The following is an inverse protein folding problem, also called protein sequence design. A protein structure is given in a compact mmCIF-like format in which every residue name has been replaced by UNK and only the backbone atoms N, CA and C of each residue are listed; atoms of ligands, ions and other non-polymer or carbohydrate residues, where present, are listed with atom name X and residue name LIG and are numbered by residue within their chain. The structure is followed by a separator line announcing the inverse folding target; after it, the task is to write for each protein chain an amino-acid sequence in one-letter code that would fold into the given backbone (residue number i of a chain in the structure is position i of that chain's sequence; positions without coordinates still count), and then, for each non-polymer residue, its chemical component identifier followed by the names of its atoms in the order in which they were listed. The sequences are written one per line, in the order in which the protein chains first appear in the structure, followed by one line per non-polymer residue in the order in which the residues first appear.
data_IF_749764245460
#
_entry.id   IF_749764245460
#
_cell.length_a   1.000
_cell.length_b   1.000
_cell.length_c   1.000
_cell.angle_alpha   90.00
_cell.angle_beta   90.00
_cell.angle_gamma   90.00
#
_symmetry.space_group_name_H-M   'P 1'
#
loop_
_entity.id
_entity.type
_entity.pdbx_description
1 polymer ?
#
# COMPACT_ATOMS: atom_id res chain seq x y z
N UNK A 1 73.16 41.46 -20.42
CA UNK A 1 72.09 41.12 -19.70
C UNK A 1 71.71 40.17 -20.59
N UNK A 2 71.55 38.67 -19.87
CA UNK A 2 70.38 37.64 -20.34
C UNK A 2 69.98 36.83 -19.23
N UNK A 3 68.92 36.69 -18.27
CA UNK A 3 68.74 36.39 -17.12
C UNK A 3 68.03 34.65 -18.23
N UNK A 4 68.29 33.70 -18.06
CA UNK A 4 67.44 32.56 -18.14
C UNK A 4 66.93 31.71 -16.88
N UNK A 5 65.78 32.18 -17.24
CA UNK A 5 64.60 32.59 -16.02
C UNK A 5 64.21 30.53 -16.39
N UNK A 6 64.71 29.65 -15.00
CA UNK A 6 64.21 28.43 -15.22
C UNK A 6 63.49 28.18 -14.65
N UNK A 7 62.24 27.53 -15.43
CA UNK A 7 60.66 27.74 -15.29
C UNK A 7 60.62 26.16 -14.74
N UNK A 8 60.62 25.77 -12.84
CA UNK A 8 60.57 24.64 -13.11
C UNK A 8 59.54 24.06 -12.92
N UNK A 9 58.95 23.57 -13.40
CA UNK A 9 57.20 22.60 -13.58
C UNK A 9 57.23 21.92 -12.54
N UNK A 10 56.27 22.29 -11.67
CA UNK A 10 55.94 21.14 -10.43
C UNK A 10 54.46 20.75 -11.02
N UNK A 11 55.42 19.41 -11.30
CA UNK A 11 53.82 18.44 -11.91
C UNK A 11 53.53 18.01 -10.20
N UNK A 12 52.24 18.18 -10.13
CA UNK A 12 51.40 18.00 -9.22
C UNK A 12 51.07 16.46 -9.63
N UNK A 13 51.50 15.18 -9.21
CA UNK A 13 50.90 14.21 -8.78
C UNK A 13 49.93 14.37 -8.29
N UNK A 14 48.34 14.88 -8.51
CA UNK A 14 47.11 14.46 -8.27
C UNK A 14 46.96 13.14 -8.15
N UNK A 15 47.88 12.44 -6.91
CA UNK A 15 47.15 11.05 -6.27
C UNK A 15 45.20 11.04 -6.68
N UNK A 16 45.18 10.56 -7.79
CA UNK A 16 43.39 9.94 -7.36
C UNK A 16 43.25 9.10 -6.36
N UNK A 17 42.65 9.66 -5.55
CA UNK A 17 42.36 9.15 -4.64
C UNK A 17 40.72 7.95 -5.06
N UNK A 18 41.51 6.68 -5.38
CA UNK A 18 40.36 5.81 -5.65
C UNK A 18 39.72 5.33 -4.62
N UNK A 19 38.30 4.91 -5.36
CA UNK A 19 37.53 4.09 -4.10
C UNK A 19 38.25 2.94 -3.29
N UNK A 20 37.73 3.18 -2.48
CA UNK A 20 38.41 2.22 -1.04
C UNK A 20 38.57 0.88 -1.37
N UNK A 21 39.26 -0.28 -1.05
CA UNK A 21 39.62 -1.31 -1.97
C UNK A 21 38.76 -1.92 -1.75
N UNK A 22 37.56 -2.39 -0.21
CA UNK A 22 36.59 -2.96 -0.56
C UNK A 22 35.21 -2.88 -1.29
N UNK A 23 35.38 -1.28 -1.14
CA UNK A 23 34.07 -0.78 -2.09
C UNK A 23 33.52 -1.69 -3.38
N UNK A 24 35.12 -2.20 -4.08
CA UNK A 24 34.95 -2.69 -5.67
C UNK A 24 34.26 -4.06 -5.12
N UNK A 25 35.07 -4.87 -4.25
CA UNK A 25 34.46 -6.15 -3.92
C UNK A 25 33.04 -6.73 -3.49
N UNK A 26 32.81 -5.32 -2.96
CA UNK A 26 30.90 -5.70 -2.89
C UNK A 26 30.37 -5.27 -4.11
N UNK A 27 30.47 -4.34 -4.69
CA UNK A 27 30.62 -4.17 -6.21
C UNK A 27 29.84 -5.36 -6.58
N UNK A 28 31.17 -6.32 -6.61
CA UNK A 28 31.22 -7.31 -7.45
C UNK A 28 30.37 -8.94 -6.87
N UNK A 29 29.59 -8.26 -5.69
CA UNK A 29 28.98 -9.37 -5.09
C UNK A 29 29.56 -10.67 -3.98
N UNK A 30 30.72 -10.65 -4.56
CA UNK A 30 32.04 -11.70 -3.92
C UNK A 30 32.37 -11.18 -2.08
N UNK A 31 32.28 -9.95 -1.88
CA UNK A 31 31.77 -9.82 -0.09
C UNK A 31 31.40 -9.76 0.68
N UNK A 32 29.77 -10.14 -0.01
CA UNK A 32 28.38 -10.19 0.97
C UNK A 32 28.85 -11.60 1.58
N UNK A 33 28.50 -12.03 2.66
CA UNK A 33 27.95 -13.47 3.57
C UNK A 33 26.57 -13.21 3.03
N UNK A 34 26.37 -14.96 3.02
CA UNK A 34 25.29 -15.18 2.65
C UNK A 34 23.90 -14.96 3.51
N UNK A 35 24.38 -14.77 4.68
CA UNK A 35 22.87 -14.57 6.01
C UNK A 35 22.83 -12.76 5.70
N UNK A 36 23.00 -12.24 4.59
CA UNK A 36 22.85 -10.88 5.09
C UNK A 36 22.43 -10.57 3.17
N UNK A 37 22.22 -9.37 3.20
CA UNK A 37 22.13 -8.89 1.95
C UNK A 37 22.67 -7.66 2.19
N UNK A 38 24.00 -7.17 0.84
CA UNK A 38 24.80 -6.21 0.98
C UNK A 38 24.48 -5.22 -0.24
N UNK A 39 24.78 -4.00 0.20
CA UNK A 39 24.48 -2.83 -0.55
C UNK A 39 25.88 -1.43 -0.27
N UNK A 40 26.29 -1.28 -1.30
CA UNK A 40 26.95 -0.41 -1.54
C UNK A 40 26.60 1.37 -1.64
N UNK A 41 27.26 2.27 -1.28
CA UNK A 41 26.71 3.48 -1.79
C UNK A 41 27.65 4.29 -1.84
N UNK A 42 27.74 5.33 -2.21
CA UNK A 42 28.89 6.29 -2.56
C UNK A 42 28.16 8.10 -2.52
N UNK A 43 28.68 9.07 -2.15
CA UNK A 43 28.40 10.58 -2.38
C UNK A 43 29.24 11.55 -1.54
N UNK A 44 28.81 12.95 -1.68
CA UNK A 44 29.62 13.91 -1.47
C UNK A 44 29.77 14.24 0.11
N UNK A 45 28.30 13.61 0.61
CA UNK A 45 28.21 13.39 1.86
C UNK A 45 27.94 12.17 2.76
N UNK A 46 28.09 12.12 3.83
CA UNK A 46 26.89 10.31 4.00
C UNK A 46 25.99 10.56 4.15
N UNK A 47 25.50 11.32 3.78
CA UNK A 47 23.65 11.30 3.74
C UNK A 47 23.31 10.78 2.37
N UNK A 48 24.06 11.76 1.60
CA UNK A 48 24.16 10.64 0.19
C UNK A 48 24.49 9.79 0.00
N UNK A 49 25.41 8.73 0.65
CA UNK A 49 26.06 7.72 0.32
C UNK A 49 25.18 6.30 0.91
N UNK A 50 24.24 6.72 1.94
CA UNK A 50 23.59 6.44 2.77
C UNK A 50 21.78 6.40 1.68
N UNK A 51 21.78 7.54 0.99
CA UNK A 51 20.49 7.36 0.09
C UNK A 51 20.71 6.59 -1.11
N UNK A 52 22.10 6.57 -1.55
CA UNK A 52 22.66 5.71 -2.99
C UNK A 52 22.35 4.26 -2.39
N UNK A 53 22.83 3.76 -1.66
CA UNK A 53 23.29 2.56 -0.55
C UNK A 53 21.75 1.84 -0.43
N UNK A 54 20.94 2.43 -0.35
CA UNK A 54 19.35 2.28 0.09
C UNK A 54 18.97 1.71 -1.26
N UNK A 55 19.18 3.11 -2.37
CA UNK A 55 18.70 2.63 -3.46
C UNK A 55 18.56 1.33 -4.23
N UNK A 56 20.13 1.29 -3.59
CA UNK A 56 20.67 0.09 -4.36
C UNK A 56 19.63 -1.68 -4.13
N UNK A 57 19.38 -1.44 -2.48
CA UNK A 57 18.77 -2.17 -1.82
C UNK A 57 17.28 -2.60 -2.46
N UNK A 58 16.64 -1.08 -2.50
CA UNK A 58 15.39 -0.71 -3.40
C UNK A 58 14.82 -1.38 -4.52
N UNK A 59 16.05 -1.33 -5.61
CA UNK A 59 16.29 -1.82 -7.20
C UNK A 59 16.39 -3.29 -6.85
N UNK A 60 17.15 -3.69 -5.82
CA UNK A 60 17.65 -5.43 -5.77
C UNK A 60 16.22 -5.95 -5.33
N UNK A 61 15.43 -5.67 -4.70
CA UNK A 61 14.14 -5.84 -4.14
C UNK A 61 12.96 -5.78 -5.83
N UNK A 62 12.61 -4.49 -6.12
CA UNK A 62 11.90 -4.25 -7.22
C UNK A 62 12.32 -5.09 -8.83
N UNK A 63 13.66 -4.99 -8.69
CA UNK A 63 13.94 -5.79 -10.31
C UNK A 63 13.53 -7.33 -10.02
N UNK A 64 13.94 -7.64 -8.83
CA UNK A 64 13.39 -9.56 -8.66
C UNK A 64 11.81 -9.92 -8.28
N UNK A 65 11.17 -8.54 -7.80
CA UNK A 65 9.43 -9.05 -8.55
C UNK A 65 9.22 -8.62 -9.74
N UNK A 66 9.56 -7.52 -10.44
CA UNK A 66 9.13 -7.20 -11.53
C UNK A 66 9.61 -8.34 -12.62
N UNK A 67 10.63 -9.23 -12.20
CA UNK A 67 10.87 -10.21 -12.83
C UNK A 67 10.06 -11.46 -12.92
N UNK A 68 9.23 -11.49 -11.75
CA UNK A 68 7.97 -12.54 -11.74
C UNK A 68 6.71 -12.18 -12.12
N UNK A 69 6.44 -10.70 -12.03
CA UNK A 69 4.78 -10.40 -12.43
C UNK A 69 5.01 -10.35 -13.79
N UNK A 70 6.00 -9.85 -14.57
CA UNK A 70 5.91 -10.32 -16.05
C UNK A 70 5.59 -11.74 -16.38
N UNK A 71 6.17 -12.72 -15.40
CA UNK A 71 5.83 -14.17 -16.14
C UNK A 71 3.93 -14.50 -15.83
N UNK A 72 3.81 -13.96 -14.37
CA UNK A 72 2.44 -14.19 -14.25
C UNK A 72 1.35 -13.73 -15.13
N UNK A 73 1.29 -12.24 -15.39
CA UNK A 73 1.02 -11.33 -16.27
C UNK A 73 -0.08 -11.82 -17.64
N UNK A 74 1.14 -12.78 -18.08
CA UNK A 74 0.85 -13.36 -19.58
C UNK A 74 -0.46 -14.24 -19.45
N UNK A 75 -0.68 -14.88 -18.21
CA UNK A 75 -1.90 -15.90 -18.10
C UNK A 75 -3.68 -15.51 -18.02
N UNK A 76 -3.29 -13.88 -16.86
CA UNK A 76 -4.44 -14.22 -15.94
C UNK A 76 -5.45 -12.58 -16.60
N UNK A 77 -5.12 -12.34 -18.10
CA UNK A 77 -5.57 -11.02 -18.16
C UNK A 77 -6.85 -10.62 -18.91
N UNK A 78 -7.43 -12.19 -18.68
CA UNK A 78 -9.24 -11.81 -18.96
C UNK A 78 -9.88 -12.04 -17.94
N UNK A 79 -10.45 -10.82 -17.42
CA UNK A 79 -12.05 -10.63 -16.77
C UNK A 79 -12.49 -9.41 -15.34
N UNK A 80 -11.39 -8.80 -15.42
CA UNK A 80 -12.04 -7.85 -14.20
C UNK A 80 -11.19 -6.09 -14.80
N UNK A 81 -12.31 -5.65 -14.99
CA UNK A 81 -12.11 -4.25 -15.93
C UNK A 81 -12.32 -3.16 -14.36
N UNK A 82 -11.58 -1.58 -14.92
CA UNK A 82 -11.76 -0.58 -14.23
C UNK A 82 -11.86 -0.30 -12.66
N UNK A 83 -12.08 -0.74 -11.83
CA UNK A 83 -11.99 -0.90 -10.47
C UNK A 83 -10.90 -1.18 -9.92
N UNK A 84 -9.65 -1.35 -10.58
CA UNK A 84 -8.29 -1.51 -10.83
C UNK A 84 -7.87 -0.39 -10.10
N UNK A 85 -8.26 0.55 -10.57
CA UNK A 85 -6.93 2.30 -11.18
C UNK A 85 -6.70 2.73 -9.70
N UNK A 86 -7.55 2.57 -8.52
CA UNK A 86 -7.17 3.52 -7.65
C UNK A 86 -6.87 1.89 -6.50
N UNK A 87 -6.80 0.94 -7.10
CA UNK A 87 -6.30 -0.28 -6.27
C UNK A 87 -5.08 -0.64 -6.08
N UNK A 88 -4.55 -0.15 -7.70
CA UNK A 88 -3.10 -0.32 -8.31
C UNK A 88 -2.28 0.80 -7.06
N UNK A 89 -2.52 2.29 -6.82
CA UNK A 89 -2.54 3.65 -6.68
C UNK A 89 -2.54 2.69 -4.85
N UNK A 90 -2.98 2.58 -4.16
CA UNK A 90 -3.05 1.90 -2.72
C UNK A 90 -1.79 1.19 -2.80
N UNK A 91 -1.92 0.19 -3.75
CA UNK A 91 -0.91 -1.14 -3.60
C UNK A 91 0.21 -0.49 -3.61
N UNK A 92 0.23 0.42 -4.70
CA UNK A 92 1.74 1.06 -5.21
C UNK A 92 2.23 2.13 -4.02
N UNK A 93 1.35 2.62 -3.20
CA UNK A 93 2.02 3.22 -2.22
C UNK A 93 2.37 2.25 -0.86
N UNK A 94 1.44 1.29 -0.56
CA UNK A 94 1.79 0.63 0.70
C UNK A 94 2.88 -0.22 0.25
N UNK A 95 3.29 -0.68 -1.43
CA UNK A 95 4.32 -1.39 -1.29
C UNK A 95 5.15 -0.53 -0.82
N UNK A 96 5.40 0.93 -1.84
CA UNK A 96 6.25 1.56 -0.80
C UNK A 96 6.80 1.86 0.41
N UNK A 97 5.41 1.83 0.97
CA UNK A 97 5.73 2.27 2.76
C UNK A 97 6.36 0.41 3.11
N UNK A 98 5.96 -0.16 2.75
CA UNK A 98 6.83 -1.06 3.31
C UNK A 98 8.46 -1.49 3.07
N UNK A 99 8.97 -1.60 1.63
CA UNK A 99 9.71 -0.91 0.94
C UNK A 99 10.75 -0.02 1.98
N UNK A 100 10.26 1.18 2.03
CA UNK A 100 10.79 2.05 3.34
C UNK A 100 11.25 1.03 4.72
N UNK A 101 10.11 0.76 5.61
CA UNK A 101 10.15 0.24 6.85
C UNK A 101 11.58 -1.07 6.57
N UNK A 102 11.58 -2.12 5.29
CA UNK A 102 12.78 -2.83 5.23
C UNK A 102 14.12 -2.35 5.20
N UNK A 103 14.28 -1.06 4.39
CA UNK A 103 15.07 -0.30 4.31
C UNK A 103 15.22 0.49 5.39
N UNK A 104 14.71 0.69 6.55
CA UNK A 104 14.94 1.58 7.66
C UNK A 104 15.91 0.36 8.75
N UNK A 105 15.76 -1.14 8.65
CA UNK A 105 16.31 -2.49 8.76
C UNK A 105 17.77 -2.36 8.44
N UNK A 106 18.35 -1.45 7.69
CA UNK A 106 19.59 -1.94 7.19
C UNK A 106 20.67 -0.84 7.96
N UNK A 107 21.44 -1.82 8.74
CA UNK A 107 22.90 -1.34 9.26
C UNK A 107 24.44 -0.71 8.57
N UNK A 108 24.78 -0.07 8.63
CA UNK A 108 25.89 0.62 8.53
C UNK A 108 27.04 -0.40 8.96
N UNK A 109 27.97 -1.40 7.99
CA UNK A 109 28.71 -2.26 8.32
C UNK A 109 30.00 -1.52 8.04
N UNK A 110 30.13 -0.93 7.30
CA UNK A 110 31.62 0.30 7.12
C UNK A 110 31.19 1.38 6.66
N UNK A 111 32.46 2.18 6.74
CA UNK A 111 31.89 3.92 6.41
C UNK A 111 33.66 4.49 5.82
N UNK A 112 33.82 4.93 4.91
CA UNK A 112 35.23 5.50 4.23
C UNK A 112 35.08 6.41 3.57
N UNK A 113 36.20 8.09 3.78
CA UNK A 113 35.97 9.02 3.08
C UNK A 113 37.37 8.89 2.24
N UNK A 114 37.41 8.98 1.29
CA UNK A 114 38.62 9.38 0.48
C UNK A 114 38.18 10.32 -0.89
N UNK A 115 39.40 10.54 -0.58
CA UNK A 115 39.40 11.89 -2.11
C UNK A 115 38.09 13.33 -2.13
N UNK A 116 37.77 13.35 -0.65
CA UNK A 116 36.19 14.16 -0.68
C UNK A 116 34.86 13.54 -0.62
N UNK A 117 35.34 11.89 -0.93
CA UNK A 117 33.86 11.59 -1.03
C UNK A 117 33.70 10.44 -0.09
N UNK A 118 32.38 9.95 0.38
CA UNK A 118 32.04 9.08 1.27
C UNK A 118 31.45 7.83 0.73
N UNK A 119 31.97 7.12 1.49
CA UNK A 119 31.48 5.61 0.90
C UNK A 119 30.95 4.97 2.02
N UNK A 120 29.81 4.13 1.40
CA UNK A 120 29.35 3.36 2.81
C UNK A 120 29.12 2.06 2.29
N UNK A 121 29.25 0.57 3.52
CA UNK A 121 28.67 -0.84 3.21
C UNK A 121 27.57 -1.04 3.87
N UNK A 122 25.89 -0.94 3.77
CA UNK A 122 24.92 -1.33 4.36
C UNK A 122 24.63 -2.95 3.96
N UNK A 123 23.96 -3.36 4.94
CA UNK A 123 23.75 -4.62 5.41
C UNK A 123 22.28 -4.99 5.71
N UNK A 124 21.65 -5.80 5.40
CA UNK A 124 19.94 -6.50 5.63
C UNK A 124 20.30 -7.47 6.10
N UNK A 125 20.01 -8.09 7.38
CA UNK A 125 20.17 -9.36 8.12
C UNK A 125 19.08 -10.24 7.48
N UNK A 126 19.29 -11.24 6.65
CA UNK A 126 18.16 -11.97 6.12
C UNK A 126 17.10 -12.18 7.09
N UNK A 127 17.66 -13.29 8.06
CA UNK A 127 17.20 -13.77 9.16
C UNK A 127 16.37 -13.26 9.92
N UNK A 128 16.63 -11.80 10.47
CA UNK A 128 15.63 -10.76 10.67
C UNK A 128 14.55 -10.50 10.22
N UNK A 129 15.44 -10.16 8.62
CA UNK A 129 14.06 -9.54 7.80
C UNK A 129 13.00 -10.50 7.56
N UNK A 130 13.11 -11.87 7.51
CA UNK A 130 12.56 -13.48 6.87
C UNK A 130 11.35 -12.54 7.77
N UNK A 131 12.13 -13.22 9.38
CA UNK A 131 10.94 -12.89 10.50
C UNK A 131 10.29 -12.07 10.97
N UNK A 132 10.97 -10.97 10.81
CA UNK A 132 9.69 -9.71 10.39
C UNK A 132 8.49 -9.81 8.93
N UNK A 133 9.23 -10.06 7.90
CA UNK A 133 7.99 -10.18 7.01
C UNK A 133 7.10 -11.25 7.10
N UNK A 134 7.79 -12.46 8.07
CA UNK A 134 6.97 -14.06 8.10
C UNK A 134 5.72 -13.00 8.90
N UNK A 135 6.07 -12.85 10.45
CA UNK A 135 4.94 -11.67 10.91
C UNK A 135 3.97 -11.04 10.58
N UNK A 136 4.10 -10.16 10.08
CA UNK A 136 3.05 -9.65 8.96
C UNK A 136 2.57 -10.50 8.03
N UNK A 137 3.26 -11.42 7.08
CA UNK A 137 1.87 -12.19 6.22
C UNK A 137 1.17 -12.95 7.50
N UNK A 138 1.64 -13.83 8.24
CA UNK A 138 0.79 -14.59 9.27
C UNK A 138 -0.32 -13.61 10.09
N UNK A 139 0.14 -12.17 10.34
CA UNK A 139 -1.36 -11.74 10.72
C UNK A 139 -2.24 -11.15 9.30
N UNK A 140 -2.00 -10.97 8.64
CA UNK A 140 -2.98 -10.58 7.65
C UNK A 140 -3.46 -12.43 7.05
N UNK A 141 -2.74 -13.18 6.91
CA UNK A 141 -3.57 -14.87 6.40
C UNK A 141 -4.30 -15.02 7.87
N UNK A 142 -3.93 -14.76 8.93
CA UNK A 142 -4.79 -14.71 10.37
C UNK A 142 -6.30 -13.80 10.31
N UNK A 143 -5.94 -12.52 9.92
CA UNK A 143 -7.56 -12.29 9.60
C UNK A 143 -8.00 -12.30 8.60
N UNK A 144 -7.67 -12.69 7.10
CA UNK A 144 -8.53 -13.36 6.44
C UNK A 144 -9.48 -14.80 6.79
N UNK A 145 -8.63 -15.45 7.66
CA UNK A 145 -8.94 -16.67 7.97
C UNK A 145 -10.32 -16.78 8.80
N UNK A 146 -10.08 -15.54 10.25
CA UNK A 146 -11.23 -15.06 11.14
C UNK A 146 -12.41 -14.13 9.92
N UNK A 147 -11.94 -13.14 8.66
CA UNK A 147 -13.16 -13.03 8.02
C UNK A 147 -13.80 -13.79 7.14
N UNK A 148 -12.88 -15.16 7.14
CA UNK A 148 -13.31 -16.09 5.93
C UNK A 148 -14.78 -17.04 7.05
N UNK A 149 -14.38 -17.11 7.92
CA UNK A 149 -15.57 -17.47 9.22
C UNK A 149 -16.90 -16.41 8.94
N UNK A 150 -16.75 -15.71 9.22
CA UNK A 150 -17.90 -14.64 9.01
C UNK A 150 -18.83 -15.33 7.68
N UNK A 151 -18.56 -15.32 6.80
CA UNK A 151 -19.25 -15.98 5.81
C UNK A 151 -20.20 -14.78 5.00
N UNK A 152 -20.11 -13.81 5.35
CA UNK A 152 -19.89 -12.45 4.54
C UNK A 152 -19.73 -11.98 3.36
N UNK A 153 -20.53 -11.61 2.63
CA UNK A 153 -20.01 -11.04 1.30
C UNK A 153 -18.97 -9.49 1.68
N UNK A 154 -19.13 -8.54 2.20
CA UNK A 154 -18.79 -8.07 2.78
C UNK A 154 -17.39 -8.04 2.97
N UNK A 155 -16.99 -9.24 3.63
CA UNK A 155 -15.36 -9.15 4.10
C UNK A 155 -14.80 -9.37 2.98
N UNK A 156 -14.97 -9.82 1.58
CA UNK A 156 -14.43 -10.20 0.43
C UNK A 156 -13.78 -8.67 0.12
N UNK A 157 -13.51 -7.29 0.11
CA UNK A 157 -13.24 -6.36 -0.33
C UNK A 157 -11.54 -6.54 0.41
N UNK A 158 -11.45 -6.66 1.47
CA UNK A 158 -10.91 -6.82 2.78
C UNK A 158 -9.88 -7.54 2.52
N UNK A 159 -10.08 -8.80 2.63
CA UNK A 159 -9.56 -10.51 1.70
C UNK A 159 -8.55 -9.67 0.93
N UNK A 160 -9.20 -9.57 -0.03
CA UNK A 160 -8.73 -9.31 -1.53
C UNK A 160 -7.47 -7.90 -1.37
N UNK A 161 -7.76 -7.03 -0.39
CA UNK A 161 -6.64 -5.99 -0.21
C UNK A 161 -5.59 -6.93 0.59
N UNK A 162 -5.74 -7.74 1.43
CA UNK A 162 -5.28 -8.11 2.25
C UNK A 162 -3.83 -9.21 1.81
N UNK A 163 -5.07 -10.16 0.49
CA UNK A 163 -4.46 -10.99 -0.45
C UNK A 163 -2.99 -9.88 -1.51
N UNK A 164 -2.95 -9.28 -1.61
CA UNK A 164 -2.37 -8.55 -2.81
C UNK A 164 -1.21 -8.19 -2.05
N UNK A 165 -1.49 -7.73 -0.45
CA UNK A 165 -0.82 -7.23 0.26
C UNK A 165 0.52 -8.33 0.71
N UNK A 166 -0.31 -9.47 1.43
CA UNK A 166 0.46 -10.77 1.30
C UNK A 166 1.01 -11.25 0.12
N UNK A 167 0.43 -11.22 -1.07
CA UNK A 167 1.83 -11.49 -2.15
C UNK A 167 2.51 -10.77 -2.21
N UNK A 168 2.46 -9.53 -2.40
CA UNK A 168 3.70 -8.57 -2.33
C UNK A 168 4.88 -8.67 -1.33
N UNK A 169 4.39 -9.32 -0.25
CA UNK A 169 5.47 -9.54 1.25
C UNK A 169 6.13 -11.38 1.19
N UNK A 170 5.39 -11.64 0.77
CA UNK A 170 5.38 -13.37 0.43
C UNK A 170 6.97 -13.02 -0.64
N UNK A 171 6.37 -12.40 -1.80
CA UNK A 171 7.64 -11.99 -2.69
C UNK A 171 8.98 -11.84 -2.04
N UNK A 172 8.77 -11.08 -0.92
CA UNK A 172 10.04 -10.20 -0.76
C UNK A 172 10.65 -11.22 0.35
N UNK A 173 9.79 -12.11 1.23
CA UNK A 173 9.88 -12.86 2.16
C UNK A 173 10.79 -13.97 1.25
N UNK A 174 10.44 -14.87 0.21
CA UNK A 174 10.87 -15.84 -0.46
C UNK A 174 12.33 -15.42 -1.35
N UNK A 175 12.49 -14.05 -1.65
CA UNK A 175 14.10 -13.55 -1.94
C UNK A 175 14.57 -13.59 -0.56
N UNK A 176 14.72 -13.63 0.71
CA UNK A 176 15.31 -13.22 2.14
C UNK A 176 15.54 -14.69 2.04
N UNK A 177 14.29 -15.63 2.24
CA UNK A 177 14.17 -17.09 2.84
C UNK A 177 14.96 -18.03 1.87
N UNK A 178 14.88 -17.92 0.53
CA UNK A 178 14.88 -18.49 -0.59
C UNK A 178 13.54 -19.67 -0.32
N UNK A 179 12.65 -19.50 0.31
CA UNK A 179 11.10 -20.85 0.68
C UNK A 179 9.79 -19.46 0.71
N UNK A 180 8.98 -19.87 -0.21
CA UNK A 180 7.59 -19.23 0.09
C UNK A 180 6.69 -19.69 1.55
N UNK A 181 6.47 -18.85 1.61
CA UNK A 181 5.20 -18.85 2.98
C UNK A 181 4.01 -19.76 2.28
N UNK A 182 3.54 -20.54 3.30
CA UNK A 182 2.31 -21.65 2.75
C UNK A 182 1.29 -20.49 3.77
N UNK A 183 0.56 -20.15 2.67
CA UNK A 183 -1.21 -19.54 3.38
C UNK A 183 -2.28 -20.76 3.53
N UNK A 184 -3.07 -19.72 4.45
CA UNK A 184 -4.36 -20.75 4.91
C UNK A 184 -5.11 -20.92 4.19
N UNK A 185 -5.00 -19.05 3.65
CA UNK A 185 -6.25 -18.62 2.92
C UNK A 185 -5.91 -18.24 1.31
N UNK A 186 -6.09 -18.45 0.31
CA UNK A 186 -5.87 -18.48 -1.00
C UNK A 186 -6.88 -17.57 -2.06
N UNK A 187 -5.56 -17.12 -2.85
CA UNK A 187 -6.64 -15.93 -3.61
C UNK A 187 -7.80 -16.63 -4.60
N UNK A 188 -7.35 -18.53 -4.71
CA UNK A 188 -8.59 -18.77 -5.47
C UNK A 188 -9.82 -18.95 -5.27
N UNK A 189 -10.01 -19.53 -3.93
CA UNK A 189 -10.48 -19.89 -3.05
C UNK A 189 -11.35 -18.49 -2.85
N UNK A 190 -11.47 -17.32 -2.81
CA UNK A 190 -11.88 -16.17 -2.67
C UNK A 190 -12.33 -15.40 -3.39
N UNK A 191 -12.32 -15.83 -4.52
CA UNK A 191 -12.18 -15.18 -6.19
C UNK A 191 -13.39 -16.35 -6.07
N UNK A 192 -13.51 -17.58 -6.44
CA UNK A 192 -14.84 -18.80 -6.36
C UNK A 192 -15.55 -18.27 -5.47
N UNK A 193 -15.51 -18.02 -4.51
CA UNK A 193 -16.68 -17.69 -3.48
C UNK A 193 -17.22 -16.39 -4.04
N UNK A 194 -16.77 -15.69 -4.75
CA UNK A 194 -17.48 -14.38 -5.06
C UNK A 194 -18.13 -14.70 -6.27
N UNK A 195 -17.44 -15.29 -7.36
CA UNK A 195 -17.83 -16.07 -8.25
C UNK A 195 -19.29 -16.85 -8.43
N UNK A 196 -19.48 -17.22 -7.01
CA UNK A 196 -20.58 -17.95 -6.63
C UNK A 196 -21.61 -17.31 -5.79
N UNK A 197 -21.32 -15.70 -5.41
CA UNK A 197 -22.38 -15.30 -5.12
C UNK A 197 -23.91 -15.17 -5.83
N UNK A 198 -25.34 -14.80 -5.13
CA UNK A 198 -26.35 -14.34 -5.68
C UNK A 198 -26.59 -13.26 -6.05
N UNK A 199 -26.83 -12.14 -6.66
CA UNK A 199 -26.97 -10.93 -6.63
C UNK A 199 -28.41 -10.60 -5.77
N UNK A 200 -28.00 -9.57 -4.78
CA UNK A 200 -28.82 -9.13 -4.68
C UNK A 200 -28.84 -7.73 -4.64
N UNK A 201 -30.14 -7.11 -4.37
CA UNK A 201 -31.04 -5.66 -5.04
C UNK A 201 -30.92 -5.08 -3.66
N UNK A 202 -30.53 -4.11 -3.99
CA UNK A 202 -30.47 -2.97 -2.53
C UNK A 202 -30.99 -1.87 -2.92
N UNK A 203 -31.79 -0.90 -2.32
CA UNK A 203 -32.01 0.08 -2.47
C UNK A 203 -31.63 1.14 -1.51
N UNK A 204 -30.58 2.72 -2.01
CA UNK A 204 -29.57 3.16 -1.92
C UNK A 204 -30.75 4.59 -0.84
N UNK A 205 -30.89 4.89 -0.41
CA UNK A 205 -31.64 6.16 0.67
C UNK A 205 -30.77 6.56 1.21
N UNK A 206 -30.66 8.57 0.99
CA UNK A 206 -30.06 9.57 1.86
C UNK A 206 -30.76 10.25 2.59
N UNK A 207 -30.14 10.04 3.49
CA UNK A 207 -30.89 11.76 4.45
C UNK A 207 -30.43 12.80 4.05
N UNK A 208 -31.10 14.04 4.03
CA UNK A 208 -30.75 15.31 4.10
C UNK A 208 -30.79 15.75 2.33
N UNK A 209 -28.95 15.50 2.39
CA UNK A 209 -28.28 16.03 0.86
C UNK A 209 -28.25 14.81 0.52
N UNK A 210 -28.28 15.17 -1.32
CA UNK A 210 -27.90 14.41 -2.34
C UNK A 210 -26.80 13.88 -1.91
N UNK A 211 -26.19 12.64 -2.33
CA UNK A 211 -25.19 11.92 -2.47
C UNK A 211 -24.64 12.53 -3.53
N UNK A 212 -23.18 12.69 -2.83
CA UNK A 212 -22.64 13.60 -4.52
C UNK A 212 -22.09 12.18 -5.48
N UNK A 213 -22.06 13.12 -6.46
CA UNK A 213 -22.27 11.98 -7.81
C UNK A 213 -20.97 10.80 -7.31
N UNK A 214 -19.74 11.23 -7.47
CA UNK A 214 -18.68 11.30 -7.14
C UNK A 214 -18.62 9.79 -5.75
N UNK A 215 -18.89 10.40 -4.56
CA UNK A 215 -19.17 9.06 -3.71
C UNK A 215 -20.47 8.17 -4.05
N UNK A 216 -21.70 8.55 -4.67
CA UNK A 216 -22.21 7.20 -5.60
C UNK A 216 -21.88 6.20 -5.84
N UNK A 217 -20.63 6.62 -7.21
CA UNK A 217 -19.78 5.94 -7.93
C UNK A 217 -18.97 5.17 -6.86
N UNK A 218 -18.62 5.78 -6.25
CA UNK A 218 -17.57 4.73 -4.84
C UNK A 218 -18.32 3.88 -4.40
N UNK A 219 -19.98 3.55 -4.13
CA UNK A 219 -20.30 2.84 -3.47
C UNK A 219 -20.71 2.15 -4.25
N UNK A 220 -20.77 2.37 -5.45
CA UNK A 220 -21.30 1.17 -6.62
C UNK A 220 -20.38 0.06 -6.89
N UNK A 221 -19.03 1.32 -6.65
CA UNK A 221 -17.90 0.35 -7.60
C UNK A 221 -17.48 -0.58 -6.44
N UNK A 222 -17.85 -0.50 -5.48
CA UNK A 222 -17.25 -0.96 -4.05
C UNK A 222 -18.53 -2.14 -3.57
N UNK A 223 -19.36 -2.15 -4.44
CA UNK A 223 -20.70 -2.95 -3.89
C UNK A 223 -20.98 -4.12 -5.54
N UNK A 224 -20.47 -3.63 -6.65
CA UNK A 224 -20.77 -4.59 -8.16
C UNK A 224 -20.04 -5.65 -7.95
N UNK A 225 -18.61 -5.50 -7.13
CA UNK A 225 -17.93 -7.01 -7.19
C UNK A 225 -18.74 -8.20 -6.37
N UNK A 226 -19.46 -7.37 -5.30
CA UNK A 226 -20.46 -8.37 -4.72
C UNK A 226 -21.59 -8.90 -5.07
N UNK A 227 -21.68 -8.38 -6.20
CA UNK A 227 -22.77 -8.88 -6.95
C UNK A 227 -24.25 -7.68 -6.31
N UNK A 228 -24.20 -6.57 -5.45
CA UNK A 228 -25.30 -5.85 -4.95
C UNK A 228 -25.72 -4.83 -6.15
N UNK A 229 -26.78 -4.86 -6.44
CA UNK A 229 -27.56 -3.96 -7.23
C UNK A 229 -28.22 -2.67 -6.53
N UNK A 230 -28.12 -1.48 -6.75
CA UNK A 230 -28.33 -0.44 -6.22
C UNK A 230 -29.87 -0.29 -7.39
N UNK A 231 -30.52 -0.23 -6.92
CA UNK A 231 -32.12 -0.01 -7.09
C UNK A 231 -32.44 1.78 -6.58
N UNK A 232 -33.45 2.32 -7.81
CA UNK A 232 -33.46 3.64 -7.52
C UNK A 232 -34.86 3.47 -6.68
N UNK A 233 -35.55 2.68 -6.65
CA UNK A 233 -36.64 2.34 -5.90
C UNK A 233 -37.69 0.72 -6.13
N UNK A 234 -38.20 0.54 -5.11
CA UNK A 234 -38.88 -0.57 -4.51
C UNK A 234 -39.77 -0.51 -3.56
N UNK A 235 -40.61 -1.06 -3.56
CA UNK A 235 -42.41 -0.47 -2.44
C UNK A 235 -41.73 -1.25 -1.21
N UNK A 236 -41.42 -2.62 -1.22
CA UNK A 236 -40.84 -3.07 -0.44
C UNK A 236 -39.84 -4.05 -0.58
N UNK A 237 -38.28 -3.46 -0.31
CA UNK A 237 -36.82 -3.64 -0.69
C UNK A 237 -36.59 -4.81 0.85
N UNK A 238 -35.97 -6.15 0.19
CA UNK A 238 -35.59 -6.73 1.32
C UNK A 238 -33.91 -6.18 1.95
N UNK A 239 -33.80 -5.26 1.48
CA UNK A 239 -32.50 -4.57 2.34
C UNK A 239 -32.54 -2.83 1.45
N UNK A 240 -32.34 -1.94 3.00
CA UNK A 240 -32.21 -1.00 1.87
C UNK A 240 -30.79 -0.78 2.91
N UNK A 241 -30.10 0.31 1.81
CA UNK A 241 -28.61 0.84 2.25
C UNK A 241 -29.06 2.43 2.82
N UNK A 242 -28.92 2.69 4.01
CA UNK A 242 -28.77 4.35 4.05
C UNK A 242 -27.95 5.14 4.78
N UNK A 243 -27.64 5.92 3.80
CA UNK A 243 -26.70 6.70 3.58
C UNK A 243 -26.50 8.03 4.00
N UNK A 244 -25.50 8.95 5.15
CA UNK A 244 -25.64 10.49 5.44
C UNK A 244 -24.01 11.20 5.23
N UNK A 245 -24.18 12.21 5.02
CA UNK A 245 -23.08 13.28 5.44
C UNK A 245 -23.33 14.13 6.14
N UNK A 246 -22.43 14.28 7.81
CA UNK A 246 -22.30 15.25 8.21
C UNK A 246 -21.35 16.01 7.76
N UNK A 247 -21.59 17.41 8.25
CA UNK A 247 -20.26 18.38 7.63
C UNK A 247 -20.05 19.17 9.17
N UNK A 248 -19.27 19.39 9.93
CA UNK A 248 -18.93 20.22 11.43
C UNK A 248 -17.74 20.82 10.83
N UNK A 249 -17.53 22.05 11.17
CA UNK A 249 -16.89 23.31 11.59
C UNK A 249 -15.78 22.83 13.03
N UNK A 250 -14.57 23.17 12.17
CA UNK A 250 -13.61 22.92 13.93
C UNK A 250 -12.82 24.28 13.36
N UNK A 251 -12.50 24.95 14.76
CA UNK A 251 -11.87 25.91 14.74
C UNK A 251 -10.60 26.04 14.07
N UNK A 252 -9.85 26.89 13.10
CA UNK A 252 -9.05 26.97 12.35
C UNK A 252 -8.93 28.67 12.29
N UNK A 253 -7.71 29.38 12.64
CA UNK A 253 -7.13 30.23 12.66
C UNK A 253 -6.05 30.80 11.44
N UNK A 254 -7.24 30.78 10.20
CA UNK A 254 -6.53 31.14 8.88
C UNK A 254 -7.77 31.49 8.14
N UNK A 255 -7.56 32.79 7.45
CA UNK A 255 -8.44 33.56 6.67
C UNK A 255 -8.96 32.93 5.52
N UNK A 256 -10.67 32.71 5.23
CA UNK A 256 -10.42 32.47 4.20
C UNK A 256 -10.87 30.82 3.89
N UNK A 257 -10.42 29.79 5.41
CA UNK A 257 -10.26 28.71 5.05
C UNK A 257 -11.19 28.08 6.07
N UNK A 258 -11.88 27.12 6.17
CA UNK A 258 -12.62 26.31 7.33
C UNK A 258 -11.63 24.84 7.66
N UNK A 259 -11.58 24.41 8.73
CA UNK A 259 -11.15 23.41 8.87
C UNK A 259 -12.88 22.70 9.17
N UNK A 260 -12.22 21.29 8.34
CA UNK A 260 -14.51 20.65 8.39
C UNK A 260 -13.84 19.28 8.83
N UNK A 261 -14.53 18.64 9.53
CA UNK A 261 -14.99 17.10 9.95
C UNK A 261 -16.22 16.82 9.03
N UNK A 262 -15.90 16.05 8.22
CA UNK A 262 -16.41 15.14 7.02
C UNK A 262 -17.03 13.97 7.87
N UNK A 263 -18.17 13.52 7.88
CA UNK A 263 -18.58 12.00 8.62
C UNK A 263 -19.32 11.93 7.32
N UNK A 264 -18.72 10.49 6.89
CA UNK A 264 -19.85 9.75 6.04
C UNK A 264 -20.68 8.41 6.44
N UNK A 265 -22.01 8.00 7.02
CA UNK A 265 -22.49 7.31 7.63
C UNK A 265 -23.18 6.42 6.85
N UNK A 266 -23.25 4.78 7.00
CA UNK A 266 -24.02 4.19 5.78
C UNK A 266 -24.49 2.77 6.74
N UNK A 267 -25.87 2.44 6.63
CA UNK A 267 -26.01 1.62 7.80
C UNK A 267 -27.26 0.61 6.57
N UNK A 268 -26.85 -0.63 6.73
CA UNK A 268 -27.73 -1.86 5.79
C UNK A 268 -28.66 -1.95 6.89
N UNK A 269 -30.18 -2.00 6.43
CA UNK A 269 -31.51 -2.24 7.18
C UNK A 269 -32.11 -3.50 6.17
N UNK A 270 -32.55 -4.44 7.12
CA UNK A 270 -34.03 -5.10 6.37
C UNK A 270 -34.92 -4.83 6.08
N UNK A 271 -35.79 -5.64 5.83
CA UNK A 271 -37.53 -5.25 5.55
C UNK A 271 -38.52 -5.08 6.71
N UNK A 272 -37.79 -5.89 8.11
CA UNK A 272 -38.50 -5.17 9.16
C UNK A 272 -37.68 -4.07 9.69
N UNK A 273 -37.08 -3.47 9.04
CA UNK A 273 -36.58 -1.75 9.60
C UNK A 273 -35.36 -1.94 10.55
N UNK A 274 -34.89 -3.22 10.82
CA UNK A 274 -33.73 -3.41 11.68
C UNK A 274 -32.66 -3.54 11.17
N UNK A 275 -31.75 -2.57 11.79
CA UNK A 275 -30.28 -2.21 11.75
C UNK A 275 -29.33 -3.22 11.70
N UNK A 276 -28.99 -3.77 10.73
CA UNK A 276 -27.81 -5.03 10.21
C UNK A 276 -26.72 -4.91 10.89
N UNK A 277 -25.78 -3.69 10.19
CA UNK A 277 -24.52 -3.33 10.27
C UNK A 277 -24.89 -1.83 10.13
N UNK A 278 -23.48 -1.18 10.38
CA UNK A 278 -23.07 0.34 10.29
C UNK A 278 -21.57 0.44 10.00
N UNK A 279 -21.42 1.54 9.22
CA UNK A 279 -20.27 1.99 8.83
C UNK A 279 -20.29 3.40 9.06
N UNK A 280 -19.37 3.82 9.19
CA UNK A 280 -18.72 4.87 9.05
C UNK A 280 -17.20 5.67 8.80
N UNK A 281 -17.22 6.63 7.91
CA UNK A 281 -15.48 7.03 7.79
C UNK A 281 -15.55 8.71 8.23
N UNK A 282 -14.47 9.01 8.45
CA UNK A 282 -14.23 10.32 9.17
C UNK A 282 -12.97 11.20 8.14
N UNK A 283 -13.40 12.07 7.76
CA UNK A 283 -11.94 12.77 7.13
C UNK A 283 -11.90 13.98 7.84
N UNK A 284 -10.84 14.79 8.05
CA UNK A 284 -10.63 15.77 8.19
C UNK A 284 -9.97 17.22 7.03
N UNK A 285 -10.65 17.96 6.70
CA UNK A 285 -10.35 18.79 5.65
C UNK A 285 -10.33 20.06 5.96
N UNK A 286 -9.14 21.08 5.40
CA UNK A 286 -8.99 22.39 4.99
C UNK A 286 -9.71 22.90 3.83
N UNK A 287 -10.41 23.27 3.69
CA UNK A 287 -11.57 23.83 2.75
C UNK A 287 -12.31 25.17 2.82
N UNK A 288 -12.73 26.11 1.52
CA UNK A 288 -13.71 27.59 1.56
C UNK A 288 -15.19 27.09 1.96
N UNK A 289 -15.46 25.46 1.67
CA UNK A 289 -17.14 25.82 1.83
C UNK A 289 -17.13 24.06 2.14
N UNK A 290 -18.49 23.40 3.03
CA UNK A 290 -18.47 22.20 3.41
C UNK A 290 -18.10 21.80 1.87
N UNK A 291 -18.73 21.76 0.55
CA UNK A 291 -18.79 20.65 -0.30
C UNK A 291 -17.55 20.79 -1.09
N UNK A 292 -16.83 21.56 -1.00
CA UNK A 292 -15.50 21.74 -1.03
C UNK A 292 -14.91 20.78 -0.15
N UNK A 293 -14.90 20.59 0.57
CA UNK A 293 -14.39 19.54 1.79
C UNK A 293 -14.88 18.80 1.17
N UNK A 294 -16.25 18.16 1.19
CA UNK A 294 -16.43 16.93 1.11
C UNK A 294 -16.04 15.81 -0.01
N UNK A 295 -15.90 16.84 -1.19
CA UNK A 295 -15.23 16.22 -2.47
C UNK A 295 -13.71 15.99 -2.22
N UNK A 296 -13.25 16.86 -1.17
CA UNK A 296 -11.91 15.89 -0.68
C UNK A 296 -11.90 15.05 0.13
N UNK A 297 -13.03 14.61 0.78
CA UNK A 297 -12.98 13.44 1.74
C UNK A 297 -13.44 12.35 1.11
N UNK A 298 -13.61 12.79 -0.27
CA UNK A 298 -13.87 11.68 -0.75
C UNK A 298 -13.07 10.46 -1.15
N UNK A 299 -11.97 10.43 -0.91
CA UNK A 299 -10.39 9.17 -1.30
C UNK A 299 -10.11 8.73 0.30
N UNK A 300 -10.62 9.59 1.13
CA UNK A 300 -10.09 9.30 2.54
C UNK A 300 -11.57 8.01 2.98
N UNK A 301 -12.85 8.55 2.70
CA UNK A 301 -14.09 7.95 2.49
C UNK A 301 -13.76 6.88 2.13
N UNK A 302 -13.23 6.94 0.63
CA UNK A 302 -13.32 5.51 -0.09
C UNK A 302 -12.28 4.43 0.56
N UNK A 303 -11.36 5.04 1.22
CA UNK A 303 -10.21 4.20 1.87
C UNK A 303 -10.96 3.00 2.87
N UNK A 304 -11.60 4.14 4.07
CA UNK A 304 -12.13 3.82 4.88
C UNK A 304 -12.93 2.63 4.78
N UNK A 305 -14.05 2.87 3.45
CA UNK A 305 -15.05 2.25 3.61
C UNK A 305 -14.40 0.83 2.68
N UNK A 306 -13.42 0.53 2.03
CA UNK A 306 -12.63 -0.29 1.38
C UNK A 306 -12.04 -1.53 2.84
N UNK A 307 -11.70 -0.53 4.10
CA UNK A 307 -10.96 -1.22 4.99
C UNK A 307 -12.07 -1.63 6.31
N UNK A 308 -13.43 -1.35 5.98
CA UNK A 308 -14.27 -1.59 6.72
C UNK A 308 -15.45 -2.10 6.85
N UNK A 309 -15.75 -2.63 5.54
CA UNK A 309 -17.23 -2.66 4.81
C UNK A 309 -17.98 -4.29 5.21
N UNK A 310 -16.83 -4.69 5.73
CA UNK A 310 -17.27 -6.00 7.10
C UNK A 310 -18.25 -5.78 7.94
N UNK A 311 -18.22 -4.46 8.87
CA UNK A 311 -19.20 -4.11 9.28
C UNK A 311 -20.64 -3.55 8.97
N UNK A 312 -21.14 -3.44 7.67
CA UNK A 312 -22.23 -3.70 7.59
C UNK A 312 -23.15 -4.65 7.81
N UNK A 313 -22.54 -5.85 7.37
CA UNK A 313 -23.16 -7.69 8.10
C UNK A 313 -22.61 -8.49 8.65
N UNK A 314 -23.30 -8.91 9.30
CA UNK A 314 -22.83 -10.17 9.70
C UNK A 314 -23.95 -11.43 9.20
N UNK A 315 -24.07 -11.22 8.12
CA UNK A 315 -25.04 -11.61 7.74
C UNK A 315 -23.92 -13.54 7.03
N UNK A 316 -24.36 -14.80 7.54
CA UNK A 316 -24.21 -15.75 6.88
C UNK A 316 -25.24 -16.16 5.86
N UNK A 317 -24.60 -16.17 4.78
CA UNK A 317 -25.34 -16.24 3.61
C UNK A 317 -25.68 -17.74 3.66
N UNK A 318 -26.37 -18.53 4.07
CA UNK A 318 -27.48 -19.93 3.71
C UNK A 318 -28.81 -19.39 4.20
N UNK A 319 -29.07 -18.59 3.48
CA UNK A 319 -30.99 -18.16 3.00
C UNK A 319 -30.82 -17.82 2.12
#
# INVERSE_FOLDING_TARGET
MKFLLAFTMFVSLAAQAGAPDWFSDYMKATGCDKDYLCAVGEGETLADALSDARSEVAKFFQNKINSKSQVSTSSEQKGINASMGSFDEWTSRTMSEETSEMISGLEIKKQEQVGGHTYVLMTLDRSKTAKLLKEKIEDLDTEDSQLLELNSRFTYPKMMKNLVLIEALNDRYTLVSHMPLKLKVKKETIQDKINKLVPVKMVLVTIDKKLPAKLNHVLIDLLSPLKVVIVSKKLSPKYTLRSEIVTEEQYLKVEGFKKLNVQFRLELINSKSQVMGKLSALSEQTARNSDQAIEKAIPDIKEALQDNLEQLSNLKFED
#
